data_IF_721003239445
#
_entry.id   IF_721003239445
#
_cell.length_a   1.000
_cell.length_b   1.000
_cell.length_c   1.000
_cell.angle_alpha   90.00
_cell.angle_beta   90.00
_cell.angle_gamma   90.00
#
_symmetry.space_group_name_H-M   'P 1'
#
loop_
_entity.id
_entity.type
_entity.pdbx_description
1 polymer ?
#
# COMPACT_ATOMS: atom_id res chain seq x y z
N UNK A 1 9.69 24.41 8.49
CA UNK A 1 8.86 24.51 7.39
C UNK A 1 8.37 23.16 7.44
N UNK A 2 7.55 22.63 8.17
CA UNK A 2 7.92 21.46 8.88
C UNK A 2 6.40 19.62 8.88
N UNK A 3 5.17 20.46 9.36
CA UNK A 3 4.27 19.26 9.59
C UNK A 3 3.02 19.37 8.55
N UNK A 4 2.37 21.09 8.18
CA UNK A 4 1.30 20.91 6.68
C UNK A 4 1.61 20.62 5.68
N UNK A 5 3.01 21.17 5.27
CA UNK A 5 3.76 20.41 4.03
C UNK A 5 3.85 18.98 3.78
N UNK A 6 4.43 18.00 4.83
CA UNK A 6 4.70 16.21 4.90
C UNK A 6 2.93 15.88 4.62
N UNK A 7 2.26 16.18 5.61
CA UNK A 7 0.99 15.79 5.33
C UNK A 7 0.71 15.91 4.16
N UNK A 8 0.67 17.22 3.08
CA UNK A 8 -0.23 17.11 1.89
C UNK A 8 1.22 16.60 0.74
N UNK A 9 2.20 15.90 0.46
CA UNK A 9 3.18 15.42 -0.23
C UNK A 9 2.73 13.67 0.03
N UNK A 10 2.15 13.32 1.24
CA UNK A 10 2.05 12.14 1.63
C UNK A 10 0.53 11.57 0.90
N UNK A 11 -0.63 12.82 0.67
CA UNK A 11 -1.74 12.65 0.17
C UNK A 11 -1.28 13.06 -1.41
N UNK A 12 -0.53 13.50 -1.86
CA UNK A 12 -0.33 13.87 -3.17
C UNK A 12 0.56 12.12 -3.66
N UNK A 13 1.24 11.34 -2.72
CA UNK A 13 2.06 10.47 -3.52
C UNK A 13 0.69 9.01 -3.03
N UNK A 14 -0.40 9.30 -2.61
CA UNK A 14 -1.28 8.47 -2.41
C UNK A 14 -2.05 8.63 -3.79
N UNK A 15 -2.61 9.70 -3.83
CA UNK A 15 -3.71 10.26 -5.12
C UNK A 15 -2.37 9.56 -6.45
N UNK A 16 -1.05 10.13 -6.22
CA UNK A 16 -0.29 9.63 -7.54
C UNK A 16 -0.52 8.32 -7.81
N UNK A 17 -0.61 7.09 -6.44
CA UNK A 17 -0.41 5.75 -6.73
C UNK A 17 -1.69 5.39 -7.73
N UNK A 18 -3.01 5.88 -6.86
CA UNK A 18 -4.16 5.72 -7.22
C UNK A 18 -4.66 5.93 -8.86
N UNK A 19 -3.78 6.99 -8.99
CA UNK A 19 -4.46 7.28 -10.30
C UNK A 19 -3.64 6.51 -11.30
N UNK A 20 -2.35 6.17 -10.78
CA UNK A 20 -1.38 5.61 -11.92
C UNK A 20 -2.00 4.01 -12.11
N UNK A 21 -2.65 3.06 -10.98
CA UNK A 21 -3.17 1.97 -10.49
C UNK A 21 -4.07 1.39 -10.44
N UNK A 22 -5.20 2.22 -10.04
CA UNK A 22 -6.73 2.18 -9.82
C UNK A 22 -6.66 1.45 -8.43
N UNK A 23 -7.84 1.62 -8.22
CA UNK A 23 -9.00 1.32 -7.13
C UNK A 23 -8.72 0.07 -6.17
N UNK A 24 -8.70 -1.28 -6.87
CA UNK A 24 -8.15 -2.30 -6.58
C UNK A 24 -6.71 -2.33 -5.95
N UNK A 25 -5.42 -1.61 -6.38
CA UNK A 25 -4.22 -1.25 -5.65
C UNK A 25 -4.43 -0.68 -4.49
N UNK A 26 -5.40 0.55 -4.42
CA UNK A 26 -5.42 1.34 -3.31
C UNK A 26 -5.96 0.37 -2.28
N UNK A 27 -7.22 -0.08 -2.58
CA UNK A 27 -7.66 -0.61 -1.55
C UNK A 27 -6.24 -2.13 -0.72
N UNK A 28 -5.48 -2.58 -1.68
CA UNK A 28 -4.80 -3.14 -1.45
C UNK A 28 -3.60 -2.79 -0.39
N UNK A 29 -2.94 -1.56 -0.91
CA UNK A 29 -2.16 -0.31 0.17
C UNK A 29 -3.09 -0.43 1.23
N UNK A 30 -4.44 -0.08 1.88
CA UNK A 30 -5.16 -0.38 2.76
C UNK A 30 -5.37 -1.13 3.89
N UNK A 31 -5.01 -2.23 3.10
CA UNK A 31 -5.03 -3.86 3.76
C UNK A 31 -3.24 -3.91 4.32
N UNK A 32 -2.53 -3.01 3.57
CA UNK A 32 -0.97 -3.38 3.68
C UNK A 32 -0.59 -2.06 4.66
N UNK A 33 -1.55 -1.32 4.81
CA UNK A 33 -1.07 0.15 6.27
C UNK A 33 -1.31 -0.40 7.47
N UNK A 34 -1.99 -1.75 7.73
CA UNK A 34 -1.98 -2.37 9.19
C UNK A 34 -0.57 -2.76 9.92
N UNK A 35 0.15 -3.89 9.18
CA UNK A 35 0.97 -3.88 9.44
C UNK A 35 2.60 -3.23 9.90
N UNK A 36 3.31 -3.62 11.02
CA UNK A 36 4.25 -2.18 10.77
C UNK A 36 5.28 -2.42 9.86
N UNK A 37 5.64 -3.52 9.59
CA UNK A 37 6.37 -4.23 8.37
C UNK A 37 6.06 -4.39 7.38
N UNK A 38 6.52 -4.89 6.32
CA UNK A 38 5.98 -5.48 5.12
C UNK A 38 7.07 -6.40 4.48
N UNK A 39 7.05 -7.31 4.51
CA UNK A 39 7.29 -8.73 3.76
C UNK A 39 6.99 -9.25 2.07
N UNK A 40 7.47 -9.51 1.08
CA UNK A 40 6.57 -9.90 -0.20
C UNK A 40 5.94 -11.32 -0.05
N UNK A 41 6.32 -12.04 1.16
CA UNK A 41 5.33 -12.62 1.59
C UNK A 41 4.20 -12.82 2.28
N UNK A 42 5.01 -11.61 3.13
CA UNK A 42 3.33 -11.55 4.09
C UNK A 42 2.37 -10.34 3.06
N UNK A 43 2.43 -9.56 1.88
CA UNK A 43 1.87 -8.99 1.47
C UNK A 43 1.26 -10.06 0.60
N UNK A 44 1.43 -11.23 0.09
CA UNK A 44 0.99 -12.38 -0.84
C UNK A 44 0.14 -12.85 0.28
N UNK A 45 0.15 -13.05 1.43
CA UNK A 45 -0.48 -13.45 2.76
C UNK A 45 -2.07 -12.36 2.12
N UNK A 46 -2.04 -11.27 2.66
CA UNK A 46 -2.90 -10.31 2.15
C UNK A 46 -3.62 -10.32 1.36
N UNK A 47 -3.08 -10.75 -0.08
CA UNK A 47 -4.03 -10.77 -1.30
C UNK A 47 -4.52 -11.89 -1.65
N UNK A 48 -4.09 -12.95 -1.26
CA UNK A 48 -5.16 -14.33 -0.84
C UNK A 48 -5.76 -13.91 -0.22
N UNK A 49 -5.59 -13.71 1.21
CA UNK A 49 -7.13 -13.48 1.97
C UNK A 49 -8.24 -12.50 2.09
N UNK A 50 -7.37 -10.92 1.03
CA UNK A 50 -8.71 -10.02 1.09
C UNK A 50 -9.20 -9.54 -0.29
N UNK A 51 -9.80 -10.52 -0.84
CA UNK A 51 -10.08 -10.03 -1.94
C UNK A 51 -11.48 -9.87 -1.83
N UNK A 52 -12.32 -9.25 -0.64
CA UNK A 52 -13.36 -8.86 -0.75
C UNK A 52 -13.69 -8.09 0.10
N UNK A 53 -14.49 -6.96 -0.07
CA UNK A 53 -15.08 -5.69 0.98
C UNK A 53 -15.56 -6.23 1.95
N UNK A 54 -16.25 -5.23 3.03
CA UNK A 54 -16.76 -5.83 4.34
C UNK A 54 -18.73 -5.63 3.69
N UNK A 55 -18.72 -5.87 2.82
CA UNK A 55 -20.06 -6.24 2.15
C UNK A 55 -20.12 -7.68 1.29
N UNK A 56 -18.69 -7.87 1.03
CA UNK A 56 -18.53 -9.21 0.42
C UNK A 56 -18.24 -9.22 -1.29
N UNK A 57 -17.95 -8.04 -2.12
CA UNK A 57 -18.22 -7.66 -3.42
C UNK A 57 -16.57 -7.75 -3.48
N UNK A 58 -16.59 -8.14 -4.38
CA UNK A 58 -15.04 -8.47 -5.03
C UNK A 58 -14.19 -7.43 -5.04
N UNK A 59 -12.95 -7.37 -5.00
CA UNK A 59 -12.46 -6.15 -4.99
C UNK A 59 -11.44 -6.42 -6.07
N UNK A 60 -11.16 -7.68 -6.85
CA UNK A 60 -9.98 -7.51 -7.65
C UNK A 60 -9.11 -7.42 -7.79
N UNK A 61 -8.33 -7.23 -6.60
CA UNK A 61 -6.80 -6.55 -6.67
C UNK A 61 -5.79 -8.11 -7.50
N UNK A 62 -5.03 -7.59 -8.48
CA UNK A 62 -4.63 -8.40 -9.38
C UNK A 62 -3.27 -8.76 -8.68
N UNK A 63 -2.55 -9.83 -8.91
CA UNK A 63 -1.87 -10.13 -7.78
C UNK A 63 -0.41 -9.05 -7.99
N UNK A 64 -0.47 -8.84 -8.75
CA UNK A 64 0.81 -7.48 -9.63
C UNK A 64 1.19 -6.36 -8.26
N UNK A 65 -0.33 -6.26 -7.91
CA UNK A 65 -0.18 -4.86 -6.62
C UNK A 65 0.23 -5.66 -5.27
N UNK A 66 1.13 -6.49 -5.40
CA UNK A 66 2.11 -6.73 -4.43
C UNK A 66 3.61 -6.30 -4.59
N UNK A 67 4.02 -6.70 -6.50
CA UNK A 67 4.85 -6.05 -6.37
C UNK A 67 4.70 -3.98 -6.56
N UNK A 68 3.83 -3.47 -7.66
CA UNK A 68 3.73 -2.07 -7.74
C UNK A 68 3.66 -1.58 -6.32
N UNK A 69 3.07 -1.78 -5.08
CA UNK A 69 3.03 -1.56 -3.48
C UNK A 69 4.49 -1.22 -3.53
N UNK A 70 5.42 -2.45 -3.00
CA UNK A 70 6.82 -2.53 -2.71
C UNK A 70 7.53 -1.83 -3.26
N UNK A 71 7.19 -1.29 -5.04
CA UNK A 71 8.13 -0.86 -5.74
C UNK A 71 7.56 0.54 -5.81
N UNK A 72 6.43 1.44 -4.81
CA UNK A 72 5.91 2.38 -5.25
C UNK A 72 6.87 3.53 -4.03
N UNK A 73 6.60 4.60 -4.44
CA UNK A 73 6.74 5.68 -3.61
C UNK A 73 6.04 5.30 -1.97
N UNK A 74 4.99 4.46 -1.75
CA UNK A 74 4.68 4.87 -0.66
C UNK A 74 5.07 3.69 0.82
N UNK A 75 6.13 2.92 0.12
CA UNK A 75 7.09 2.40 0.73
C UNK A 75 8.48 2.30 0.68
N UNK A 76 9.61 1.97 2.13
CA UNK A 76 10.80 2.21 1.27
C UNK A 76 11.44 0.83 2.07
N UNK A 77 12.46 0.38 1.76
CA UNK A 77 13.27 -1.12 1.81
C UNK A 77 13.99 -0.59 3.41
N UNK A 78 14.02 -1.27 4.44
CA UNK A 78 14.19 -0.88 5.93
C UNK A 78 15.55 -2.31 6.34
N UNK A 79 15.58 -3.42 5.54
CA UNK A 79 16.38 -4.65 5.53
C UNK A 79 15.93 -5.23 4.35
N UNK A 80 16.67 -6.78 4.16
CA UNK A 80 16.72 -7.79 2.90
C UNK A 80 15.33 -8.06 3.08
N UNK A 81 14.48 -7.41 1.81
CA UNK A 81 13.10 -7.70 1.71
C UNK A 81 12.27 -7.14 2.88
N UNK A 82 11.86 -6.55 3.63
CA UNK A 82 11.68 -6.12 4.62
C UNK A 82 11.61 -4.53 4.55
N UNK A 83 10.50 -3.88 4.36
CA UNK A 83 9.85 -2.44 4.21
C UNK A 83 8.45 -2.14 5.22
N UNK A 84 8.82 -0.79 4.97
CA UNK A 84 7.99 0.09 5.96
C UNK A 84 7.30 0.83 4.99
N UNK A 85 5.76 1.38 5.51
CA UNK A 85 5.15 2.05 4.75
C UNK A 85 5.46 3.77 5.18
N UNK A 86 5.25 4.47 4.29
CA UNK A 86 5.91 5.88 4.63
C UNK A 86 4.58 6.64 5.49
N UNK A 87 5.02 6.70 6.80
CA UNK A 87 4.20 7.60 8.00
C UNK A 87 4.52 8.90 7.90
N UNK A 88 3.58 9.65 8.56
CA UNK A 88 3.62 11.15 8.52
C UNK A 88 4.00 11.27 10.08
N UNK A 89 5.28 11.33 10.11
CA UNK A 89 6.26 12.10 11.37
C UNK A 89 6.14 13.46 11.81
#
# INVERSE_FOLDING_TARGET
MTQASVSADIIHRIQSFRDKFGDAHLYFAYHAAFPIALTPDLLYCLWANFQQDIQGDNLNIPWIAVADLLLSPLCHEVGHELYEMELET
#
